data_IF_761981180423
#
_entry.id   IF_761981180423
#
_cell.length_a   1.000
_cell.length_b   1.000
_cell.length_c   1.000
_cell.angle_alpha   90.00
_cell.angle_beta   90.00
_cell.angle_gamma   90.00
#
_symmetry.space_group_name_H-M   'P 1'
#
loop_
_entity.id
_entity.type
_entity.pdbx_description
1 polymer ?
#
# COMPACT_ATOMS: atom_id res chain seq x y z
N UNK A 1 4.97 2.65 3.68
CA UNK A 1 3.56 2.43 3.56
C UNK A 1 3.99 1.47 3.51
N UNK A 2 4.50 0.03 2.61
CA UNK A 2 4.54 -1.22 2.82
C UNK A 2 4.80 -2.37 4.35
N UNK A 3 5.47 -1.85 4.76
CA UNK A 3 5.68 -1.95 6.56
C UNK A 3 4.22 -2.02 7.36
N UNK A 4 4.11 -0.91 7.14
CA UNK A 4 2.56 -0.18 7.72
C UNK A 4 1.14 -1.67 7.34
N UNK A 5 1.38 -1.66 6.15
CA UNK A 5 0.17 -2.07 5.24
C UNK A 5 0.32 -3.84 6.05
N UNK A 6 1.49 -4.47 6.05
CA UNK A 6 1.63 -5.63 6.26
C UNK A 6 1.30 -5.83 7.77
N UNK A 7 1.75 -5.08 8.92
CA UNK A 7 1.54 -4.93 10.12
C UNK A 7 0.28 -4.23 10.78
N UNK A 8 -0.57 -3.39 10.16
CA UNK A 8 -1.87 -2.82 10.36
C UNK A 8 -2.69 -3.80 9.49
N UNK A 9 -2.71 -3.81 8.40
CA UNK A 9 -3.90 -4.34 7.42
C UNK A 9 -3.50 -5.70 7.66
N UNK A 10 -2.53 -6.50 7.33
CA UNK A 10 -2.02 -8.34 7.01
C UNK A 10 -1.96 -7.65 5.47
N UNK A 11 -1.62 -6.76 4.99
CA UNK A 11 -1.46 -6.96 3.02
C UNK A 11 0.12 -6.73 3.28
N UNK A 12 1.00 -8.21 2.94
CA UNK A 12 2.07 -8.08 2.91
C UNK A 12 2.57 -7.92 1.33
N UNK A 13 2.72 -7.00 0.96
CA UNK A 13 3.16 -6.27 -0.81
C UNK A 13 4.13 -5.88 -0.74
N UNK A 14 4.35 -5.69 -2.06
CA UNK A 14 5.45 -5.10 -2.79
C UNK A 14 5.58 -3.26 -2.69
N UNK A 15 6.76 -2.84 -3.25
CA UNK A 15 6.62 -0.78 -3.28
C UNK A 15 5.64 -0.54 -4.32
N UNK A 16 5.24 -0.73 -4.99
CA UNK A 16 4.36 -0.17 -6.13
C UNK A 16 2.58 -0.29 -5.65
N UNK A 17 2.48 -1.32 -4.65
CA UNK A 17 1.09 -1.32 -4.16
C UNK A 17 1.09 -0.64 -2.99
N UNK A 18 2.67 -0.38 -2.42
CA UNK A 18 2.41 0.74 -1.10
C UNK A 18 2.36 1.98 -1.33
N UNK A 19 3.46 2.56 -2.82
CA UNK A 19 2.69 3.57 -3.46
C UNK A 19 1.52 4.10 -4.30
N UNK A 20 0.76 2.99 -4.64
CA UNK A 20 -0.60 2.99 -4.60
C UNK A 20 -1.52 3.00 -3.82
N UNK A 21 -1.27 2.85 -2.24
CA UNK A 21 -2.50 3.25 -1.45
C UNK A 21 -1.99 4.32 -0.69
N UNK A 22 -0.59 5.01 -0.54
CA UNK A 22 -0.56 6.20 -0.52
C UNK A 22 -0.92 7.59 -1.37
N UNK A 23 -0.96 6.94 -2.69
CA UNK A 23 -1.70 7.94 -3.78
C UNK A 23 -2.96 8.52 -3.08
N UNK A 24 -3.96 7.09 -3.24
CA UNK A 24 -5.01 6.27 -2.74
C UNK A 24 -5.54 6.93 -1.52
N UNK A 25 -4.85 7.70 -0.57
CA UNK A 25 -4.82 7.81 0.62
C UNK A 25 -4.83 9.63 0.57
N UNK A 26 -3.96 10.06 -0.15
CA UNK A 26 -4.21 11.52 -0.61
C UNK A 26 -5.29 12.14 -1.45
N UNK A 27 -5.85 11.08 -2.53
CA UNK A 27 -7.06 11.41 -3.45
C UNK A 27 -8.42 11.11 -2.24
N UNK A 28 -8.41 10.30 -1.37
CA UNK A 28 -9.59 10.21 -0.31
C UNK A 28 -9.80 11.18 -0.09
N UNK A 29 -8.42 12.27 0.65
CA UNK A 29 -8.55 13.30 1.38
C UNK A 29 -9.42 14.54 0.77
N UNK A 30 -8.90 14.61 -0.53
CA UNK A 30 -9.28 15.36 -1.52
C UNK A 30 -11.04 15.40 -1.90
N UNK A 31 -11.23 14.17 -1.84
CA UNK A 31 -12.66 13.90 -2.79
C UNK A 31 -13.70 13.67 -1.55
N UNK A 32 -13.10 13.81 -0.15
CA UNK A 32 -14.07 13.75 0.86
C UNK A 32 -15.33 12.63 1.06
N UNK A 33 -15.27 12.84 2.34
CA UNK A 33 -16.58 11.26 2.67
C UNK A 33 -17.27 11.22 1.89
N UNK A 34 -17.75 9.36 1.73
CA UNK A 34 -18.68 8.86 0.74
C UNK A 34 -18.34 8.74 -0.58
N UNK A 35 -16.54 8.82 -0.82
CA UNK A 35 -16.35 8.38 -2.27
C UNK A 35 -15.57 7.35 -1.96
N UNK A 36 -15.54 6.10 -2.71
CA UNK A 36 -14.70 4.80 -2.54
C UNK A 36 -13.51 5.08 -3.58
N UNK A 37 -11.91 5.02 -3.74
CA UNK A 37 -11.19 4.25 -4.51
C UNK A 37 -10.04 3.12 -3.96
N UNK A 38 -10.61 2.55 -5.67
CA UNK A 38 -10.14 1.70 -5.60
C UNK A 38 -8.33 1.06 -6.35
N UNK A 39 -7.39 0.90 -5.68
CA UNK A 39 -6.10 0.53 -6.71
C UNK A 39 -5.74 -1.00 -6.50
N UNK A 40 -4.48 -1.30 -7.54
CA UNK A 40 -4.27 -1.95 -7.81
C UNK A 40 -2.84 -3.11 -6.52
N UNK A 41 -3.01 -4.15 -6.03
CA UNK A 41 -1.64 -4.97 -5.60
C UNK A 41 -1.22 -5.63 -6.49
N UNK A 42 -0.12 -5.18 -6.86
CA UNK A 42 1.01 -5.49 -7.74
C UNK A 42 1.39 -7.01 -7.75
N UNK A 43 2.39 -6.85 -6.62
CA UNK A 43 2.64 -8.33 -6.27
C UNK A 43 2.36 -8.41 -4.57
N UNK A 44 3.37 -9.44 -4.02
CA UNK A 44 3.69 -9.76 -2.65
C UNK A 44 4.62 -9.28 -2.16
N UNK A 45 4.99 -9.01 -0.64
CA UNK A 45 6.48 -8.50 -0.02
C UNK A 45 7.46 -9.65 0.39
N UNK A 46 7.17 -10.85 -0.10
CA UNK A 46 8.39 -11.98 -0.57
C UNK A 46 9.66 -11.64 -1.27
N UNK A 47 9.13 -11.26 -2.72
CA UNK A 47 10.26 -10.90 -3.43
C UNK A 47 11.22 -9.46 -2.82
N UNK A 48 10.67 -8.95 -1.58
CA UNK A 48 11.85 -8.12 -1.34
C UNK A 48 12.24 -7.73 0.37
N UNK A 49 11.94 -9.15 0.84
CA UNK A 49 12.84 -9.82 2.47
C UNK A 49 14.12 -9.41 2.29
N UNK A 50 15.13 -9.55 1.05
CA UNK A 50 16.34 -9.45 1.44
C UNK A 50 16.59 -7.79 0.86
N UNK A 51 15.38 -7.07 0.41
CA UNK A 51 15.58 -5.31 -0.23
C UNK A 51 15.33 -4.42 1.54
N UNK A 52 15.71 -3.17 0.81
CA UNK A 52 15.15 -2.06 2.06
C UNK A 52 13.84 -1.93 2.75
N UNK A 53 12.90 -2.13 1.69
CA UNK A 53 11.59 -2.58 2.01
C UNK A 53 11.07 -3.35 3.39
N UNK A 54 11.70 -4.61 3.24
CA UNK A 54 11.77 -5.68 4.71
C UNK A 54 12.81 -6.16 5.21
N UNK A 55 14.11 -5.68 4.78
CA UNK A 55 15.49 -5.98 5.50
C UNK A 55 15.14 -5.36 6.72
#
# INVERSE_FOLDING_TARGET
MCKRLANEEGIFCGGSTGLNVVAAINIARELGPGKRIVTLGCDNGVKYLSSHIYA
#
